data_IF_911664975266
#
_entry.id   IF_911664975266
#
_cell.length_a   1.000
_cell.length_b   1.000
_cell.length_c   1.000
_cell.angle_alpha   90.00
_cell.angle_beta   90.00
_cell.angle_gamma   90.00
#
_symmetry.space_group_name_H-M   'P 1'
#
loop_
_entity.id
_entity.type
_entity.pdbx_description
1 polymer ?
#
# COMPACT_ATOMS: atom_id res chain seq x y z
N UNK A 1 -12.23 -10.59 -0.97
CA UNK A 1 -12.20 -10.15 -2.64
C UNK A 1 -10.73 -11.33 -2.63
N UNK A 2 -10.27 -11.43 -3.58
CA UNK A 2 -8.90 -12.58 -3.62
C UNK A 2 -7.67 -11.67 -4.43
N UNK A 3 -6.59 -12.02 -4.13
CA UNK A 3 -5.25 -11.51 -4.73
C UNK A 3 -4.98 -12.57 -5.95
N UNK A 4 -4.31 -11.24 -6.83
CA UNK A 4 -3.93 -12.33 -8.25
C UNK A 4 -2.61 -13.15 -8.10
N UNK A 5 -2.21 -14.39 -8.44
CA UNK A 5 -1.16 -14.69 -8.28
C UNK A 5 0.10 -14.48 -7.81
N UNK A 6 -0.03 -13.08 -9.58
CA UNK A 6 1.06 -12.41 -9.52
C UNK A 6 1.49 -11.28 -8.77
N UNK A 7 0.80 -11.18 -7.89
CA UNK A 7 0.96 -9.94 -6.41
C UNK A 7 1.98 -10.17 -5.94
N UNK A 8 3.03 -9.53 -5.80
CA UNK A 8 3.94 -9.45 -4.30
C UNK A 8 4.14 -8.75 -3.44
N UNK A 9 3.48 -9.53 -2.38
CA UNK A 9 3.67 -8.83 -0.92
C UNK A 9 4.94 -8.51 -0.47
N UNK A 10 5.93 -9.30 -0.62
CA UNK A 10 7.54 -9.14 -0.31
C UNK A 10 7.96 -7.38 -0.66
N UNK A 11 7.50 -7.46 -1.78
CA UNK A 11 8.07 -5.83 -2.44
C UNK A 11 6.92 -4.72 -1.73
N UNK A 12 6.28 -4.71 -1.07
CA UNK A 12 5.66 -3.96 0.16
C UNK A 12 6.31 -3.96 1.49
N UNK A 13 6.73 -4.82 1.92
CA UNK A 13 7.19 -5.24 3.35
C UNK A 13 9.00 -4.78 3.34
N UNK A 14 9.51 -4.48 2.23
CA UNK A 14 11.16 -4.31 1.93
C UNK A 14 11.31 -2.61 2.21
N UNK A 15 9.93 -1.96 1.98
CA UNK A 15 9.86 -0.47 2.09
C UNK A 15 10.33 0.40 3.16
N UNK A 16 10.03 -0.66 4.19
CA UNK A 16 10.52 -0.33 5.98
C UNK A 16 10.08 1.15 6.14
N UNK A 17 8.75 1.04 5.89
CA UNK A 17 7.63 2.28 6.66
C UNK A 17 6.96 2.08 7.95
N UNK A 18 6.65 2.85 8.55
CA UNK A 18 6.48 2.65 10.05
C UNK A 18 4.90 2.29 9.75
N UNK A 19 4.77 1.93 9.85
CA UNK A 19 2.85 1.25 9.40
C UNK A 19 2.30 0.35 10.56
N UNK A 20 1.43 0.75 11.51
CA UNK A 20 0.45 -0.15 11.88
C UNK A 20 0.01 -1.20 11.34
N UNK A 21 -1.05 -1.51 12.29
CA UNK A 21 -1.92 -3.31 11.54
C UNK A 21 -2.47 -2.55 10.62
N UNK A 22 -3.53 -1.13 11.57
CA UNK A 22 -4.76 -0.45 11.03
C UNK A 22 -4.53 -0.04 9.55
N UNK A 23 -3.29 0.54 9.56
CA UNK A 23 -2.75 1.13 8.11
C UNK A 23 -2.89 0.18 7.43
N UNK A 24 -2.26 -1.10 7.67
CA UNK A 24 -1.83 -1.77 6.57
C UNK A 24 -3.17 -3.17 6.47
N UNK A 25 -4.05 -3.04 7.00
CA UNK A 25 -5.66 -2.81 6.88
C UNK A 25 -6.08 -2.04 5.84
N UNK A 26 -5.93 -0.83 6.31
CA UNK A 26 -6.71 0.05 5.12
C UNK A 26 -6.50 -0.08 3.67
N UNK A 27 -4.78 -0.54 3.81
CA UNK A 27 -4.59 -0.19 2.28
C UNK A 27 -4.80 -1.63 1.49
N UNK A 28 -5.03 -2.77 1.77
CA UNK A 28 -5.97 -3.66 1.65
C UNK A 28 -7.23 -3.50 1.69
N UNK A 29 -7.74 -2.75 2.01
CA UNK A 29 -9.69 -2.60 2.01
C UNK A 29 -9.31 -1.44 0.96
N UNK A 30 -8.81 -0.81 0.53
CA UNK A 30 -8.52 0.83 -0.66
C UNK A 30 -8.32 -0.36 -1.82
N UNK A 31 -7.11 -1.13 -1.49
CA UNK A 31 -7.04 -1.88 -2.62
C UNK A 31 -8.20 -2.56 -3.73
N UNK A 32 -8.85 -3.40 -2.56
CA UNK A 32 -9.72 -3.87 -2.94
C UNK A 32 -11.29 -3.19 -3.75
N UNK A 33 -11.80 -1.93 -3.38
CA UNK A 33 -12.23 -0.69 -3.10
C UNK A 33 -12.15 -0.63 -4.98
N UNK A 34 -10.37 -0.36 -5.18
CA UNK A 34 -9.75 -0.01 -6.63
C UNK A 34 -9.87 -0.83 -7.59
N UNK A 35 -9.91 -2.25 -6.90
CA UNK A 35 -10.52 -3.39 -7.82
C UNK A 35 -12.04 -3.00 -8.30
N UNK A 36 -12.45 -3.00 -7.38
CA UNK A 36 -14.45 -2.67 -7.76
C UNK A 36 -14.60 -1.21 -8.76
N UNK A 37 -13.49 -0.52 -8.66
CA UNK A 37 -13.83 0.66 -9.61
C UNK A 37 -13.87 0.09 -10.78
N UNK A 38 -12.77 -0.70 -11.38
CA UNK A 38 -12.35 -1.61 -12.48
C UNK A 38 -13.26 -2.92 -12.45
N UNK A 39 -14.16 -3.04 -11.86
CA UNK A 39 -14.99 -3.71 -12.33
C UNK A 39 -14.19 -5.52 -12.50
N UNK A 40 -13.44 -5.59 -11.80
CA UNK A 40 -12.64 -6.91 -11.31
C UNK A 40 -12.84 -7.27 -10.02
N UNK A 41 -12.63 -8.89 -9.41
CA UNK A 41 -13.05 -9.53 -8.25
C UNK A 41 -11.73 -9.96 -7.97
N UNK A 42 -10.67 -9.49 -8.47
CA UNK A 42 -9.10 -9.74 -8.13
C UNK A 42 -8.77 -8.41 -7.89
N UNK A 43 -7.60 -8.28 -6.79
CA UNK A 43 -6.77 -7.47 -6.54
C UNK A 43 -5.40 -7.77 -7.46
N UNK A 44 -5.02 -6.75 -8.45
CA UNK A 44 -3.82 -6.91 -8.96
C UNK A 44 -2.64 -5.50 -8.45
N UNK A 45 -1.46 -6.26 -8.36
CA UNK A 45 -0.06 -5.28 -7.92
C UNK A 45 -0.75 -3.81 -8.32
N UNK A 46 -1.09 -3.52 -9.21
CA UNK A 46 -1.19 -1.75 -9.89
C UNK A 46 -2.18 -1.21 -8.49
N UNK A 47 -3.15 -2.22 -8.01
CA UNK A 47 -4.12 -1.41 -7.27
C UNK A 47 -3.59 -1.52 -5.86
N UNK A 48 -2.69 -2.27 -5.46
CA UNK A 48 -2.29 -2.50 -4.16
C UNK A 48 -0.76 -1.63 -3.93
N UNK A 49 -0.23 -1.08 -4.76
CA UNK A 49 0.57 0.43 -5.27
C UNK A 49 -0.02 1.07 -5.18
N UNK A 50 -0.78 1.63 -5.76
CA UNK A 50 -1.97 2.79 -5.69
C UNK A 50 -2.58 2.87 -4.09
N UNK A 51 -3.05 1.64 -3.78
CA UNK A 51 -3.61 2.25 -2.34
C UNK A 51 -2.46 2.09 -1.39
N UNK A 52 -1.86 1.81 -1.35
CA UNK A 52 -0.35 1.83 -0.57
C UNK A 52 0.04 3.11 -0.78
N UNK A 53 0.80 4.02 -1.78
CA UNK A 53 0.58 5.32 -2.01
C UNK A 53 -0.10 6.48 -1.18
N UNK A 54 -2.00 5.77 -1.05
CA UNK A 54 -3.00 7.19 -0.86
C UNK A 54 -3.18 6.53 0.53
N UNK A 55 -2.49 5.70 1.56
CA UNK A 55 -2.61 5.58 3.09
C UNK A 55 -1.21 6.16 4.00
N UNK A 56 -0.48 5.25 2.98
CA UNK A 56 0.81 5.45 3.51
C UNK A 56 1.16 7.28 3.22
N UNK A 57 1.31 7.92 4.53
CA UNK A 57 1.48 9.25 4.52
C UNK A 57 2.99 9.95 4.40
N UNK A 58 3.61 9.81 3.18
CA UNK A 58 4.68 10.55 2.96
C UNK A 58 5.35 11.96 3.36
N UNK A 59 5.56 12.55 4.46
CA UNK A 59 5.65 13.49 5.26
C UNK A 59 5.61 13.53 6.41
N UNK A 60 6.22 12.85 7.16
CA UNK A 60 6.37 13.14 8.22
C UNK A 60 7.89 14.07 8.21
N UNK A 61 7.47 15.14 9.58
CA UNK A 61 8.63 16.02 9.46
C UNK A 61 10.01 15.46 9.75
N UNK A 62 10.25 13.94 9.78
CA UNK A 62 11.81 13.52 9.68
C UNK A 62 12.38 13.81 8.48
N UNK A 63 11.79 12.83 7.22
CA UNK A 63 11.88 13.56 6.33
C UNK A 63 12.74 14.92 5.87
N UNK A 64 11.99 16.21 6.35
CA UNK A 64 12.90 17.23 6.21
C UNK A 64 14.56 17.36 7.00
N UNK A 65 14.76 16.26 7.67
CA UNK A 65 15.93 16.34 8.83
C UNK A 65 17.09 15.26 8.19
N UNK A 66 17.03 14.95 6.92
CA UNK A 66 17.71 13.78 6.25
C UNK A 66 18.88 14.24 5.59
N UNK A 67 18.97 15.67 6.02
CA UNK A 67 20.62 16.24 6.17
C UNK A 67 21.11 15.75 7.26
N UNK A 68 20.60 15.19 8.50
CA UNK A 68 21.77 15.12 9.72
C UNK A 68 21.62 13.52 10.04
N UNK A 69 21.58 13.12 8.95
CA UNK A 69 22.02 11.45 9.01
C UNK A 69 23.61 11.65 8.19
#
# INVERSE_FOLDING_TARGET
MSLAPEVDLDSLIIRNDPLSGAIIAAIMQEAGLRAVRKNRYVILQSDLEEAYTSQVKSGSEVDKFEFYK
#
